data_IF_046122801396
#
_entry.id   IF_046122801396
#
_cell.length_a   1.000
_cell.length_b   1.000
_cell.length_c   1.000
_cell.angle_alpha   90.00
_cell.angle_beta   90.00
_cell.angle_gamma   90.00
#
_symmetry.space_group_name_H-M   'P 1'
#
loop_
_entity.id
_entity.type
_entity.pdbx_description
1 polymer ?
#
# COMPACT_ATOMS: atom_id res chain seq x y z
N UNK A 1 -7.60 4.63 12.77
CA UNK A 1 -6.67 3.64 12.70
C UNK A 1 -6.44 2.73 11.75
N UNK A 2 -5.14 2.30 10.86
CA UNK A 2 -4.63 1.85 9.65
C UNK A 2 -3.92 0.65 10.08
N UNK A 3 -3.46 -0.11 8.75
CA UNK A 3 -2.85 -1.36 9.14
C UNK A 3 -1.52 -1.12 7.92
N UNK A 4 -0.40 -1.01 8.52
CA UNK A 4 1.09 -1.03 7.77
C UNK A 4 1.65 -2.35 8.21
N UNK A 5 2.67 -3.16 7.19
CA UNK A 5 3.64 -4.46 7.68
C UNK A 5 3.99 -4.78 6.98
N UNK A 6 5.57 -4.92 7.14
CA UNK A 6 6.95 -4.75 6.36
C UNK A 6 7.23 -6.84 6.88
N UNK A 7 8.18 -7.27 5.72
CA UNK A 7 8.53 -8.41 5.92
C UNK A 7 9.86 -8.80 4.77
N UNK A 8 11.16 -9.19 5.71
CA UNK A 8 11.99 -9.37 4.15
C UNK A 8 11.64 -10.94 3.97
N UNK A 9 11.26 -10.51 2.67
CA UNK A 9 10.70 -12.05 1.96
C UNK A 9 12.18 -12.77 0.92
N UNK A 10 12.98 -12.26 1.11
CA UNK A 10 14.33 -13.40 0.69
C UNK A 10 15.70 -12.29 1.89
N UNK A 11 16.14 -12.94 2.51
CA UNK A 11 17.17 -12.39 3.12
C UNK A 11 18.44 -12.45 2.11
N UNK A 12 18.91 -13.67 1.61
CA UNK A 12 20.09 -13.42 0.26
C UNK A 12 20.23 -12.24 -0.46
N UNK A 13 19.06 -12.46 -0.77
CA UNK A 13 18.82 -10.50 -2.12
C UNK A 13 18.87 -9.74 -1.32
N UNK A 14 18.43 -9.58 0.10
CA UNK A 14 18.05 -8.80 1.15
C UNK A 14 16.85 -7.73 0.41
N UNK A 15 16.16 -8.54 0.47
CA UNK A 15 14.49 -8.27 -0.57
C UNK A 15 13.92 -8.02 0.70
N UNK A 16 12.92 -6.38 0.96
CA UNK A 16 12.34 -6.43 1.85
C UNK A 16 10.62 -5.95 1.01
N UNK A 17 9.71 -6.27 1.55
CA UNK A 17 8.35 -5.29 1.44
C UNK A 17 7.57 -4.48 2.65
N UNK A 18 7.28 -3.43 2.09
CA UNK A 18 6.37 -3.28 2.78
C UNK A 18 4.68 -2.40 2.25
N UNK A 19 3.71 -2.72 3.01
CA UNK A 19 2.49 -3.09 2.49
C UNK A 19 1.86 -2.34 3.40
N UNK A 20 0.58 -0.94 3.03
CA UNK A 20 0.00 -0.68 3.65
C UNK A 20 -1.71 -0.58 2.94
N UNK A 21 -2.77 -0.18 3.50
CA UNK A 21 -4.54 -0.31 3.06
C UNK A 21 -4.07 1.75 2.96
N UNK A 22 -5.33 2.24 2.37
CA UNK A 22 -5.37 3.31 2.07
C UNK A 22 -6.65 4.58 3.09
N UNK A 23 -7.39 3.53 3.43
CA UNK A 23 -8.38 4.26 4.05
C UNK A 23 -8.24 4.81 4.89
N UNK A 24 -8.83 5.91 4.98
CA UNK A 24 -9.24 7.37 6.25
C UNK A 24 -10.03 6.95 7.31
N UNK A 25 -9.90 6.36 8.04
CA UNK A 25 -11.17 6.30 9.09
C UNK A 25 -11.60 8.04 9.98
N UNK A 26 -13.13 8.16 9.92
CA UNK A 26 -13.77 9.58 10.43
C UNK A 26 -14.38 9.10 11.63
N UNK A 27 -13.99 9.32 12.99
CA UNK A 27 -14.33 8.75 14.15
C UNK A 27 -15.98 9.48 14.41
N UNK A 28 -16.38 10.26 13.58
CA UNK A 28 -17.36 10.93 13.70
C UNK A 28 -18.39 11.28 12.50
N UNK A 29 -17.60 10.86 11.62
CA UNK A 29 -18.25 10.34 10.09
C UNK A 29 -18.33 9.10 9.32
N UNK A 30 -19.05 8.00 9.25
CA UNK A 30 -18.99 7.03 8.86
C UNK A 30 -19.54 7.11 6.55
N UNK A 31 -20.08 8.36 6.78
CA UNK A 31 -20.11 8.87 5.45
C UNK A 31 -18.56 8.80 4.63
N UNK A 32 -17.68 9.69 5.13
CA UNK A 32 -16.63 9.99 4.74
C UNK A 32 -15.57 8.53 4.73
N UNK A 33 -16.26 7.75 6.18
CA UNK A 33 -14.90 6.01 6.16
C UNK A 33 -15.43 5.61 5.09
N UNK A 34 -16.80 5.27 4.54
CA UNK A 34 -17.10 4.57 3.50
C UNK A 34 -16.91 5.01 2.05
N UNK A 35 -16.31 6.33 1.66
CA UNK A 35 -15.34 6.29 0.46
C UNK A 35 -14.04 6.49 0.38
N UNK A 36 -13.66 5.02 0.98
CA UNK A 36 -11.94 4.74 0.80
C UNK A 36 -11.33 4.60 -0.35
N UNK A 37 -12.37 4.67 -1.27
CA UNK A 37 -11.52 4.51 -2.45
C UNK A 37 -12.05 6.02 -3.31
N UNK A 38 -12.58 7.13 -3.06
CA UNK A 38 -12.80 8.03 -3.48
C UNK A 38 -11.80 9.23 -3.30
N UNK A 39 -11.00 8.73 -1.90
CA UNK A 39 -10.33 9.49 -1.19
C UNK A 39 -9.38 8.94 -0.82
N UNK A 40 -8.55 8.19 -1.48
CA UNK A 40 -7.14 7.35 -0.69
C UNK A 40 -5.90 8.18 -0.15
N UNK A 41 -6.01 7.86 0.70
CA UNK A 41 -4.90 8.49 1.47
C UNK A 41 -3.20 7.17 1.17
N UNK A 42 -2.09 7.95 0.68
CA UNK A 42 -0.76 7.03 0.47
C UNK A 42 -0.19 7.20 1.81
N UNK A 43 0.16 6.10 2.60
CA UNK A 43 0.39 5.81 3.90
C UNK A 43 1.85 5.15 3.95
N UNK A 44 2.22 5.47 2.80
CA UNK A 44 3.54 4.72 2.62
C UNK A 44 4.33 5.21 1.90
N UNK A 45 5.67 6.45 2.70
CA UNK A 45 6.61 7.11 1.81
C UNK A 45 8.14 6.75 1.29
N UNK A 46 8.43 6.46 0.26
CA UNK A 46 9.95 6.84 -0.48
C UNK A 46 10.47 7.67 0.00
N UNK A 47 11.36 7.71 0.98
CA UNK A 47 12.43 8.27 1.31
C UNK A 47 13.67 8.84 0.86
N UNK A 48 14.40 7.84 0.24
CA UNK A 48 15.83 7.42 -0.84
C UNK A 48 15.22 5.92 -1.93
N UNK A 49 16.97 5.84 -2.28
CA UNK A 49 16.54 4.58 -2.91
C UNK A 49 16.74 3.14 -1.87
N UNK A 50 16.88 3.66 -0.76
CA UNK A 50 17.19 2.34 0.57
C UNK A 50 15.85 2.77 1.43
N UNK A 51 15.08 3.59 1.56
CA UNK A 51 14.49 3.26 2.69
C UNK A 51 12.92 3.86 2.35
N UNK A 52 12.09 2.89 2.75
CA UNK A 52 10.28 3.38 3.08
C UNK A 52 10.19 3.12 4.95
N UNK A 53 9.15 3.97 4.30
CA UNK A 53 8.29 4.51 6.21
C UNK A 53 6.81 4.30 5.61
N UNK A 54 6.44 3.39 6.65
CA UNK A 54 5.05 3.61 6.66
C UNK A 54 4.64 3.94 7.79
N UNK A 55 3.14 4.67 7.97
CA UNK A 55 2.79 5.21 9.12
C UNK A 55 1.29 4.72 9.73
N UNK A 56 1.25 4.60 10.82
CA UNK A 56 -0.33 4.57 11.50
C UNK A 56 -0.69 5.65 12.79
N UNK A 57 -1.70 5.56 12.77
CA UNK A 57 -1.74 6.46 13.93
C UNK A 57 -3.22 8.11 13.48
N UNK A 58 -2.61 8.85 14.18
CA UNK A 58 -3.72 10.26 14.09
C UNK A 58 -3.26 11.12 13.58
N UNK A 59 -3.44 12.45 12.89
CA UNK A 59 -2.84 13.51 11.90
C UNK A 59 -1.86 12.84 10.66
N UNK A 60 -2.66 12.02 10.09
CA UNK A 60 -1.42 11.11 9.06
C UNK A 60 -0.94 12.07 8.52
N UNK A 61 -1.43 13.91 7.93
CA UNK A 61 -0.72 14.37 7.13
C UNK A 61 0.43 15.15 7.51
N UNK A 62 0.18 14.99 8.59
CA UNK A 62 1.97 15.68 9.50
C UNK A 62 3.22 14.91 9.86
N UNK A 63 2.22 13.62 10.18
CA UNK A 63 3.29 12.72 10.16
C UNK A 63 3.49 12.48 8.43
N UNK A 64 3.24 11.97 7.56
CA UNK A 64 3.51 11.54 6.06
C UNK A 64 4.58 13.20 5.84
N UNK A 65 4.00 14.39 6.42
CA UNK A 65 5.38 15.76 5.95
C UNK A 65 6.34 15.40 6.50
N UNK A 66 6.13 15.24 7.66
CA UNK A 66 7.73 14.78 9.33
C UNK A 66 8.79 13.67 8.25
N UNK A 67 8.32 12.40 7.76
CA UNK A 67 8.89 11.60 6.81
C UNK A 67 9.35 12.41 5.51
N UNK A 68 8.52 12.73 4.72
CA UNK A 68 9.21 13.76 3.75
C UNK A 68 10.11 14.73 4.27
N UNK A 69 10.57 15.66 5.06
CA UNK A 69 11.35 16.25 5.68
C UNK A 69 12.86 15.92 5.76
N UNK A 70 12.88 14.60 6.40
CA UNK A 70 13.66 13.48 6.34
C UNK A 70 14.50 13.27 5.22
N UNK A 71 14.27 13.66 4.12
CA UNK A 71 14.55 13.11 2.36
C UNK A 71 16.12 14.02 2.61
N UNK A 72 16.58 13.26 2.17
CA UNK A 72 18.33 13.35 1.10
C UNK A 72 18.90 12.97 2.96
N UNK A 73 18.63 12.83 4.09
CA UNK A 73 19.31 12.41 5.23
C UNK A 73 19.97 10.95 5.30
N UNK A 74 20.24 10.43 6.21
CA UNK A 74 20.95 8.80 6.49
C UNK A 74 20.18 8.61 7.30
N UNK A 75 20.14 6.90 7.05
CA UNK A 75 18.73 6.19 7.80
C UNK A 75 18.87 6.07 9.33
N UNK A 76 20.31 6.56 9.94
CA UNK A 76 20.46 7.20 11.08
C UNK A 76 19.34 8.16 11.31
N UNK A 77 19.95 9.49 10.41
CA UNK A 77 19.22 10.56 11.03
C UNK A 77 17.86 10.57 10.88
N UNK A 78 17.50 9.77 9.82
CA UNK A 78 16.11 9.69 9.37
C UNK A 78 15.58 8.72 10.86
N UNK A 79 16.01 7.71 11.34
CA UNK A 79 15.98 7.21 12.23
C UNK A 79 15.19 7.83 13.87
N UNK A 80 16.07 8.85 14.11
CA UNK A 80 16.26 9.73 14.86
C UNK A 80 15.52 11.03 14.69
N UNK A 81 15.05 11.47 13.88
CA UNK A 81 14.09 11.83 13.10
C UNK A 81 12.93 11.75 13.94
N UNK A 82 12.69 10.36 13.05
CA UNK A 82 11.35 9.73 13.49
C UNK A 82 11.00 9.74 14.76
N UNK A 83 11.80 9.06 15.79
CA UNK A 83 12.24 9.09 17.14
C UNK A 83 11.25 10.18 17.89
N UNK A 84 12.52 11.46 17.69
CA UNK A 84 12.06 12.80 18.03
C UNK A 84 10.41 13.04 17.70
N UNK A 85 9.80 13.21 16.60
CA UNK A 85 8.85 13.34 16.11
C UNK A 85 7.89 12.67 17.54
N UNK A 86 7.91 10.87 17.31
CA UNK A 86 7.04 10.44 18.01
C UNK A 86 7.02 10.98 19.65
N UNK A 87 8.22 11.46 19.99
CA UNK A 87 8.07 11.87 21.60
C UNK A 87 7.70 13.25 21.52
N UNK A 88 7.32 13.88 20.74
CA UNK A 88 6.59 15.06 20.68
C UNK A 88 5.41 14.93 20.28
N UNK A 89 4.96 13.64 20.21
CA UNK A 89 3.43 13.78 20.33
C UNK A 89 2.68 12.62 21.33
N UNK A 90 3.81 11.93 21.79
CA UNK A 90 3.70 11.28 23.45
C UNK A 90 2.96 11.94 24.31
N UNK A 91 3.13 13.58 24.31
CA UNK A 91 3.30 14.29 25.06
C UNK A 91 1.81 14.60 25.15
N UNK A 92 1.06 14.56 24.15
CA UNK A 92 -0.37 15.01 23.86
C UNK A 92 -1.40 13.63 24.13
N UNK A 93 -2.47 13.97 24.64
CA UNK A 93 -3.10 12.64 25.64
C UNK A 93 -3.99 12.80 24.08
N UNK A 94 -4.37 11.37 24.28
CA UNK A 94 -5.15 10.41 22.94
C UNK A 94 -4.33 10.55 21.96
N UNK A 95 -3.04 10.99 21.36
CA UNK A 95 -2.54 11.05 19.70
C UNK A 95 -1.81 9.69 19.75
N UNK A 96 -2.12 8.94 19.00
CA UNK A 96 -1.19 7.95 18.44
C UNK A 96 -0.37 7.58 17.37
N UNK A 97 1.06 7.54 17.08
CA UNK A 97 1.53 7.79 16.13
C UNK A 97 2.65 6.88 16.25
N UNK A 98 2.70 5.97 15.25
CA UNK A 98 4.06 5.17 14.92
C UNK A 98 3.85 4.62 13.63
N UNK A 99 5.63 4.67 13.54
CA UNK A 99 6.34 4.78 11.78
C UNK A 99 6.57 2.90 12.00
N UNK A 100 6.83 2.75 10.70
CA UNK A 100 7.31 1.01 10.36
C UNK A 100 8.58 1.74 9.33
N UNK A 101 9.58 1.72 9.52
CA UNK A 101 10.73 2.17 8.48
C UNK A 101 11.32 1.00 8.23
N UNK A 102 11.69 0.58 6.72
CA UNK A 102 12.26 -0.76 6.01
C UNK A 102 13.33 -0.16 5.22
N UNK A 103 14.54 -0.73 5.78
CA UNK A 103 15.58 -0.52 4.62
C UNK A 103 15.77 -1.87 3.67
N UNK A 104 16.72 -1.68 2.49
CA UNK A 104 16.61 -2.81 1.66
C UNK A 104 18.11 -3.15 1.57
N UNK A 105 18.51 -4.50 1.15
CA UNK A 105 19.49 -5.00 1.40
C UNK A 105 21.00 -4.15 0.73
N UNK A 106 21.56 -4.66 1.12
CA UNK A 106 22.40 -5.77 1.67
C UNK A 106 22.48 -6.13 3.24
N UNK A 107 22.55 -4.94 4.08
CA UNK A 107 21.31 -5.12 5.30
C UNK A 107 20.37 -4.24 5.48
N UNK A 108 19.15 -5.66 5.41
CA UNK A 108 17.79 -4.64 5.52
C UNK A 108 17.76 -4.82 6.94
N UNK A 109 16.86 -4.08 7.33
CA UNK A 109 16.08 -3.76 8.34
C UNK A 109 14.51 -3.43 8.45
N UNK A 110 14.15 -3.69 9.54
CA UNK A 110 12.75 -3.36 9.83
C UNK A 110 12.65 -2.87 11.45
N UNK A 111 12.28 -1.53 11.33
CA UNK A 111 12.40 -1.22 12.75
C UNK A 111 10.79 -0.21 12.96
N UNK A 112 10.24 -0.52 14.01
CA UNK A 112 9.29 -0.11 14.31
C UNK A 112 9.59 1.16 15.48
N UNK A 113 8.98 2.36 15.28
CA UNK A 113 9.46 3.72 16.17
C UNK A 113 7.92 4.28 16.48
N UNK A 114 7.58 3.74 17.75
CA UNK A 114 6.48 4.32 18.49
C UNK A 114 6.23 5.26 19.86
N UNK A 115 5.81 5.88 20.26
CA UNK A 115 6.24 6.56 21.55
C UNK A 115 7.05 6.59 22.00
N UNK A 116 8.14 7.24 20.90
CA UNK A 116 9.62 7.09 21.68
C UNK A 116 10.27 6.10 21.73
N UNK A 117 10.11 5.15 21.53
CA UNK A 117 10.48 3.95 21.57
C UNK A 117 11.15 3.76 20.36
N UNK A 118 12.42 2.99 20.05
CA UNK A 118 12.26 2.31 19.01
C UNK A 118 12.78 0.57 18.93
N UNK A 119 12.29 -0.16 17.93
CA UNK A 119 11.83 -2.13 18.24
C UNK A 119 13.10 -2.32 17.30
N UNK A 120 13.78 -2.79 17.34
CA UNK A 120 14.73 -3.64 15.89
C UNK A 120 13.65 -5.31 15.41
N UNK A 121 12.61 -5.18 14.75
CA UNK A 121 12.08 -6.17 14.48
C UNK A 121 13.04 -7.21 13.52
N UNK A 122 14.39 -6.73 12.81
CA UNK A 122 14.94 -7.23 11.88
C UNK A 122 15.40 -8.53 11.82
N UNK A 123 15.29 -9.17 12.89
CA UNK A 123 15.95 -10.51 13.24
C UNK A 123 14.70 -11.68 13.24
N UNK A 124 13.45 -10.94 13.59
CA UNK A 124 12.19 -11.79 13.32
C UNK A 124 11.63 -11.52 11.79
N UNK A 125 12.33 -10.89 10.83
CA UNK A 125 11.99 -10.57 9.75
C UNK A 125 10.64 -9.94 9.40
N UNK A 126 9.58 -9.87 10.09
CA UNK A 126 8.59 -9.13 10.64
C UNK A 126 8.25 -8.25 10.97
N UNK A 127 7.54 -6.75 10.83
CA UNK A 127 7.34 -5.87 11.89
C UNK A 127 5.92 -4.76 11.19
N UNK A 128 5.02 -4.86 12.03
CA UNK A 128 3.95 -4.09 11.90
C UNK A 128 3.55 -2.93 12.85
N UNK A 129 2.71 -2.01 12.63
CA UNK A 129 2.26 -1.31 12.63
C UNK A 129 0.51 -0.63 12.95
N UNK A 130 -0.21 -0.64 13.77
CA UNK A 130 -1.56 0.32 13.65
C UNK A 130 -3.14 -0.71 14.54
N UNK A 131 -3.98 -1.14 13.49
CA UNK A 131 -4.74 -2.11 14.02
C UNK A 131 -4.39 -3.21 14.32
N UNK A 132 -4.32 -3.92 15.54
CA UNK A 132 -4.66 -5.34 16.18
C UNK A 132 -5.36 -6.54 15.07
N UNK A 133 -6.32 -6.14 15.02
CA UNK A 133 -7.72 -6.94 14.62
C UNK A 133 -7.08 -6.97 13.22
N UNK A 134 -6.26 -6.18 11.92
CA UNK A 134 -6.52 -6.14 10.93
C UNK A 134 -4.99 -7.05 11.10
N UNK A 135 -3.88 -7.15 12.22
CA UNK A 135 -2.80 -7.97 12.03
C UNK A 135 -3.46 -8.94 12.58
N UNK A 136 -4.37 -9.41 13.01
CA UNK A 136 -4.42 -10.76 13.69
C UNK A 136 -5.31 -11.29 12.28
N UNK A 137 -6.16 -10.70 11.68
CA UNK A 137 -6.84 -11.04 9.69
C UNK A 137 -5.49 -11.48 9.41
N UNK A 138 -4.60 -10.36 9.08
CA UNK A 138 -3.66 -11.08 7.99
C UNK A 138 -3.07 -12.18 8.42
N UNK A 139 -2.68 -12.45 9.80
CA UNK A 139 -2.20 -13.68 10.81
C UNK A 139 -2.57 -14.64 10.15
N UNK A 140 -3.94 -14.65 10.14
CA UNK A 140 -4.74 -15.65 10.11
C UNK A 140 -4.81 -16.33 8.55
N UNK A 141 -4.73 -15.71 7.12
CA UNK A 141 -5.03 -15.70 5.84
C UNK A 141 -3.17 -16.01 5.56
N UNK A 142 -2.49 -15.50 5.99
CA UNK A 142 -0.76 -15.55 6.06
C UNK A 142 -0.61 -17.11 5.90
N UNK A 143 -1.26 -17.73 7.50
CA UNK A 143 -0.66 -18.96 7.52
C UNK A 143 -2.07 -20.08 6.74
N UNK A 144 -3.25 -19.87 6.30
CA UNK A 144 -4.20 -20.88 6.00
C UNK A 144 -3.02 -20.46 4.37
N UNK A 145 -2.38 -19.80 3.57
CA UNK A 145 -1.75 -19.47 2.57
C UNK A 145 0.10 -19.99 2.46
N UNK A 146 -0.24 -20.80 3.59
CA UNK A 146 1.03 -21.42 3.96
C UNK A 146 1.88 -22.52 2.84
N UNK A 147 0.85 -23.33 2.03
CA UNK A 147 0.66 -23.81 0.87
C UNK A 147 1.50 -22.88 -0.37
N UNK A 148 1.40 -21.81 -0.39
CA UNK A 148 2.51 -21.11 -1.63
C UNK A 148 3.61 -20.93 -1.29
N UNK A 149 4.58 -21.41 -2.03
CA UNK A 149 6.07 -21.83 -1.63
C UNK A 149 6.69 -20.16 -1.83
N UNK A 150 6.42 -19.74 -2.64
CA UNK A 150 6.70 -17.88 -2.51
C UNK A 150 6.33 -16.85 -1.59
N UNK A 151 6.74 -16.77 -0.62
CA UNK A 151 6.67 -16.35 0.29
C UNK A 151 6.22 -14.52 0.01
N UNK A 152 6.36 -14.10 -0.98
CA UNK A 152 6.47 -12.95 -1.30
C UNK A 152 4.90 -12.67 -1.76
N UNK A 153 4.74 -13.76 -2.50
CA UNK A 153 3.32 -13.53 -3.22
C UNK A 153 2.53 -14.30 -1.68
N UNK A 154 2.89 -15.44 -1.32
CA UNK A 154 2.09 -15.11 0.28
C UNK A 154 2.16 -14.03 1.20
N UNK A 155 2.72 -13.03 1.23
CA UNK A 155 2.87 -11.95 2.15
C UNK A 155 2.02 -10.89 1.47
N UNK A 156 2.07 -10.48 0.04
CA UNK A 156 0.80 -9.48 -0.55
C UNK A 156 -0.43 -10.16 -0.75
N UNK A 157 -0.41 -11.73 -0.91
CA UNK A 157 -1.74 -12.22 -0.76
C UNK A 157 -2.88 -12.05 0.06
N UNK A 158 -1.83 -12.93 1.53
CA UNK A 158 -3.04 -12.21 2.45
C UNK A 158 -3.18 -10.30 2.77
N UNK A 159 -1.94 -9.98 2.88
CA UNK A 159 -2.51 -8.39 2.97
C UNK A 159 -3.83 -8.04 2.08
N UNK A 160 -3.31 -8.35 0.89
CA UNK A 160 -5.05 -7.99 -0.21
C UNK A 160 -6.38 -8.53 0.19
N UNK A 161 -6.03 -9.73 0.85
CA UNK A 161 -7.55 -10.47 1.28
C UNK A 161 -7.85 -9.48 2.23
N UNK A 162 -7.23 -9.05 3.62
CA UNK A 162 -7.82 -8.35 4.77
C UNK A 162 -7.74 -6.54 3.69
N UNK A 163 -7.37 -6.39 3.17
CA UNK A 163 -7.34 -4.98 2.64
C UNK A 163 -9.23 -5.05 1.35
N UNK A 164 -9.06 -6.44 0.76
CA UNK A 164 -10.53 -6.05 0.19
C UNK A 164 -11.43 -6.45 0.37
N UNK A 165 -11.56 -7.72 1.85
CA UNK A 165 -12.95 -8.30 2.40
C UNK A 165 -13.90 -6.83 2.96
N UNK A 166 -12.69 -5.85 3.76
CA UNK A 166 -13.12 -4.90 4.66
C UNK A 166 -13.70 -5.59 6.22
N UNK A 167 -13.35 -6.31 6.78
CA UNK A 167 -13.82 -6.91 7.79
C UNK A 167 -13.46 -6.29 8.98
N UNK A 168 -12.45 -5.16 8.88
CA UNK A 168 -12.14 -4.36 9.79
C UNK A 168 -12.07 -2.88 9.47
N UNK A 169 -12.95 -2.49 10.17
CA UNK A 169 -13.47 -1.20 9.96
C UNK A 169 -12.40 -0.07 9.30
N UNK A 170 -11.21 0.15 10.22
CA UNK A 170 -10.35 0.88 10.05
C UNK A 170 -9.12 0.37 8.77
N UNK A 171 -9.52 -0.26 8.26
CA UNK A 171 -8.80 -0.74 6.68
C UNK A 171 -9.49 -0.92 5.82
N UNK A 172 -8.55 -0.33 4.97
CA UNK A 172 -9.51 -1.08 3.60
C UNK A 172 -9.10 -0.11 2.23
N UNK A 173 -9.90 0.20 1.44
CA UNK A 173 -9.56 0.84 -0.05
C UNK A 173 -8.53 0.62 -1.23
N UNK A 174 -7.53 1.20 -0.94
CA UNK A 174 -6.64 0.12 -2.01
C UNK A 174 -5.06 -0.12 -0.85
N UNK A 175 -4.33 -1.23 -1.58
CA UNK A 175 -3.25 -1.89 -1.21
C UNK A 175 -1.93 -1.12 -2.23
N UNK A 176 -1.19 -0.49 -1.17
CA UNK A 176 -0.25 0.20 -1.52
C UNK A 176 1.28 -0.80 -1.32
N UNK A 177 2.49 -1.09 -1.91
CA UNK A 177 3.41 -1.99 -1.86
C UNK A 177 4.99 -1.27 -2.09
N UNK A 178 5.52 -0.95 -1.16
CA UNK A 178 7.04 -0.86 -2.25
C UNK A 178 7.97 -1.75 -1.03
N UNK A 179 8.45 -1.70 -2.27
CA UNK A 179 9.49 -3.26 -2.25
C UNK A 179 10.97 -3.04 -2.58
N UNK A 180 12.19 -3.17 -2.50
CA UNK A 180 13.46 -2.92 -2.89
C UNK A 180 14.54 -4.30 -2.55
N UNK A 181 15.71 -4.52 -3.33
CA UNK A 181 16.23 -5.63 -2.82
C UNK A 181 17.88 -4.72 -2.48
N UNK A 182 18.85 -5.51 -2.41
CA UNK A 182 20.25 -5.35 -2.51
C UNK A 182 20.54 -4.45 -4.19
N UNK A 183 20.42 -5.35 -5.26
CA UNK A 183 20.37 -4.83 -6.91
C UNK A 183 19.18 -3.48 -7.22
N UNK A 184 18.06 -3.44 -6.38
CA UNK A 184 17.09 -2.88 -7.18
C UNK A 184 16.49 -1.32 -6.10
N UNK A 185 16.57 -0.68 -6.08
CA UNK A 185 16.10 0.67 -5.19
C UNK A 185 14.87 0.65 -4.68
N UNK A 186 14.29 0.94 -3.86
CA UNK A 186 13.08 0.85 -3.31
C UNK A 186 11.90 1.67 -4.23
N UNK A 187 10.90 1.28 -4.88
CA UNK A 187 10.06 1.73 -5.49
C UNK A 187 8.51 0.83 -4.81
N UNK A 188 7.35 1.89 -5.25
CA UNK A 188 6.15 1.33 -4.91
C UNK A 188 6.14 0.29 -6.76
N UNK A 189 5.52 -0.89 -6.05
CA UNK A 189 4.77 -1.98 -7.33
C UNK A 189 3.62 -1.86 -7.78
N UNK A 190 2.94 -1.49 -9.38
CA UNK A 190 1.93 -1.98 -9.01
C UNK A 190 0.97 -3.48 -9.41
N UNK A 191 0.56 -3.56 -8.07
CA UNK A 191 -0.15 -4.41 -7.74
C UNK A 191 -1.83 -4.19 -8.01
N UNK A 192 -2.06 -4.64 -9.46
CA UNK A 192 -3.73 -4.49 -10.26
C UNK A 192 -4.58 -4.91 -8.87
N UNK A 193 -5.18 -4.04 -8.78
CA UNK A 193 -6.35 -4.82 -7.82
C UNK A 193 -7.93 -4.24 -8.48
N UNK A 194 -9.10 -4.99 -7.97
CA UNK A 194 -9.82 -4.94 -8.71
C UNK A 194 -10.97 -4.76 -7.47
N UNK A 195 -11.96 -3.82 -7.95
CA UNK A 195 -13.21 -3.37 -7.00
C UNK A 195 -14.73 -4.67 -7.22
N UNK A 196 -14.88 -5.79 -6.74
CA UNK A 196 -15.99 -5.61 -6.85
C UNK A 196 -17.02 -5.72 -7.21
N UNK A 197 -18.53 -5.93 -8.03
CA UNK A 197 -19.72 -5.76 -7.34
C UNK A 197 -20.00 -6.14 -5.90
N UNK A 198 -20.98 -5.01 -5.54
CA UNK A 198 -21.30 -5.40 -4.30
C UNK A 198 -22.24 -6.32 -4.24
N UNK A 199 -22.40 -7.18 -3.22
CA UNK A 199 -23.18 -8.38 -3.16
C UNK A 199 -22.95 -9.45 -4.16
N UNK A 200 -21.65 -10.04 -4.58
CA UNK A 200 -21.44 -10.86 -5.15
C UNK A 200 -21.16 -12.32 -4.03
N UNK A 201 -22.00 -13.50 -4.71
CA UNK A 201 -21.87 -14.71 -4.04
C UNK A 201 -20.78 -15.29 -4.25
N UNK A 202 -20.02 -15.92 -3.94
CA UNK A 202 -18.88 -17.10 -4.79
C UNK A 202 -19.17 -18.35 -3.80
N UNK A 203 -19.56 -18.99 -4.97
CA UNK A 203 -19.41 -20.36 -4.50
C UNK A 203 -18.32 -21.49 -5.07
N UNK A 204 -17.60 -22.43 -4.28
CA UNK A 204 -16.66 -23.36 -4.35
C UNK A 204 -17.45 -24.58 -4.48
N UNK A 205 -16.35 -25.20 -5.67
CA UNK A 205 -16.80 -26.52 -5.95
C UNK A 205 -15.64 -27.20 -6.15
N UNK A 206 -15.10 -28.21 -4.94
CA UNK A 206 -14.42 -29.43 -5.29
C UNK A 206 -14.28 -29.98 -6.56
N UNK A 207 -13.29 -30.09 -7.35
CA UNK A 207 -12.95 -30.79 -8.70
C UNK A 207 -12.49 -31.82 -8.46
N UNK A 208 -10.91 -32.24 -7.43
CA UNK A 208 -10.54 -32.91 -7.33
C UNK A 208 -9.26 -32.35 -6.01
N UNK A 209 -8.78 -33.76 -5.36
CA UNK A 209 -7.46 -33.17 -4.34
C UNK A 209 -6.93 -31.98 -4.87
N UNK A 210 -6.79 -31.00 -4.23
CA UNK A 210 -5.91 -29.77 -4.83
C UNK A 210 -6.48 -29.04 -5.99
N UNK A 211 -7.61 -29.57 -6.31
CA UNK A 211 -8.24 -28.53 -7.37
C UNK A 211 -9.76 -28.02 -6.90
N UNK A 212 -9.84 -26.74 -6.85
CA UNK A 212 -11.23 -26.10 -6.53
C UNK A 212 -11.67 -24.97 -7.98
N UNK A 213 -12.90 -25.41 -8.04
CA UNK A 213 -13.33 -24.07 -8.71
C UNK A 213 -14.24 -23.29 -8.20
N UNK A 214 -14.00 -21.38 -8.46
CA UNK A 214 -14.51 -20.31 -7.56
C UNK A 214 -15.08 -20.13 -8.60
N UNK A 215 -16.41 -20.30 -8.89
CA UNK A 215 -17.70 -19.32 -9.41
C UNK A 215 -18.13 -18.02 -8.56
N UNK A 216 -18.35 -16.90 -8.99
CA UNK A 216 -18.99 -15.93 -8.49
C UNK A 216 -20.20 -15.72 -9.75
N UNK A 217 -20.99 -15.18 -8.53
CA UNK A 217 -22.58 -15.07 -9.35
C UNK A 217 -22.79 -13.69 -8.42
N UNK A 218 -23.82 -13.01 -9.04
CA UNK A 218 -24.40 -11.53 -9.15
C UNK A 218 -25.69 -11.93 -9.05
N UNK A 219 -26.21 -11.23 -8.51
CA UNK A 219 -28.28 -11.38 -7.78
C UNK A 219 -28.59 -10.68 -9.21
N UNK A 220 -29.82 -10.87 -9.83
CA UNK A 220 -30.02 -10.41 -10.90
C UNK A 220 -30.75 -8.76 -10.05
N UNK A 221 -30.70 -7.75 -11.36
CA UNK A 221 -30.71 -6.46 -10.51
C UNK A 221 -29.57 -5.53 -9.81
N UNK A 222 -28.69 -6.03 -9.74
CA UNK A 222 -27.43 -5.63 -9.08
C UNK A 222 -26.40 -5.26 -10.25
N UNK A 223 -25.41 -4.08 -9.64
CA UNK A 223 -24.40 -3.49 -10.37
C UNK A 223 -23.59 -4.26 -10.82
N UNK A 224 -23.30 -4.55 -11.97
CA UNK A 224 -22.09 -5.55 -12.48
C UNK A 224 -20.67 -4.66 -12.63
N UNK A 225 -20.70 -3.60 -12.48
CA UNK A 225 -19.65 -3.22 -12.40
C UNK A 225 -18.22 -3.51 -11.95
N UNK A 226 -17.13 -3.80 -12.47
CA UNK A 226 -15.81 -4.44 -11.46
C UNK A 226 -14.94 -3.34 -12.65
N UNK A 227 -14.06 -2.90 -11.46
CA UNK A 227 -13.48 -1.66 -11.70
C UNK A 227 -12.05 -1.87 -12.03
N UNK A 228 -11.13 -2.07 -12.42
CA UNK A 228 -9.89 -2.49 -12.53
C UNK A 228 -9.02 -1.41 -11.80
N UNK A 229 -8.13 -1.26 -11.12
CA UNK A 229 -6.98 -0.32 -10.36
C UNK A 229 -5.70 -0.75 -10.73
N UNK A 230 -4.57 0.10 -11.30
CA UNK A 230 -3.65 -0.25 -11.73
C UNK A 230 -2.49 0.98 -11.22
N UNK A 231 -1.72 0.42 -9.65
CA UNK A 231 -0.67 1.65 -9.77
C UNK A 231 -0.34 1.79 -10.30
N UNK A 232 0.39 2.98 -10.71
CA UNK A 232 1.54 3.49 -11.88
C UNK A 232 2.37 4.12 -11.03
N UNK A 233 3.39 3.63 -10.46
CA UNK A 233 4.61 4.29 -9.64
C UNK A 233 5.04 5.28 -10.40
N UNK A 234 5.81 6.12 -9.56
CA UNK A 234 6.42 7.24 -9.81
C UNK A 234 8.25 6.59 -10.21
N UNK A 235 8.78 7.28 -11.10
CA UNK A 235 10.47 6.79 -11.11
C UNK A 235 11.08 8.32 -11.23
N UNK A 236 12.14 7.89 -10.78
CA UNK A 236 13.08 9.19 -10.71
C UNK A 236 13.00 10.44 -11.71
N UNK A 237 13.26 11.64 -10.84
CA UNK A 237 13.23 11.61 -10.04
C UNK A 237 12.24 12.08 -8.63
N UNK A 238 11.03 11.54 -8.90
CA UNK A 238 9.30 11.59 -8.33
C UNK A 238 9.35 9.88 -7.89
N UNK A 239 10.16 9.27 -7.34
CA UNK A 239 10.22 8.23 -6.74
C UNK A 239 9.22 7.63 -6.39
N UNK A 240 8.58 8.62 -5.17
CA UNK A 240 7.89 8.47 -4.13
C UNK A 240 6.53 9.23 -4.49
N UNK A 241 6.06 9.22 -6.27
CA UNK A 241 4.74 9.29 -6.94
C UNK A 241 4.16 8.57 -6.81
N UNK A 242 3.03 8.15 -6.72
CA UNK A 242 1.77 6.79 -7.06
C UNK A 242 0.67 7.24 -7.70
N UNK A 243 0.71 6.93 -8.73
CA UNK A 243 -0.99 7.26 -9.08
C UNK A 243 -2.19 5.67 -9.09
N UNK A 244 -3.12 5.85 -9.20
CA UNK A 244 -4.47 4.94 -8.71
C UNK A 244 -4.85 4.98 -9.98
N UNK A 245 -4.81 4.48 -11.54
CA UNK A 245 -5.68 4.50 -12.28
C UNK A 245 -6.51 3.83 -12.53
N UNK A 246 -7.89 4.23 -12.82
CA UNK A 246 -8.97 3.01 -13.15
C UNK A 246 -9.27 3.13 -14.57
N UNK A 247 -9.65 2.50 -15.41
CA UNK A 247 -9.39 2.40 -16.59
C UNK A 247 -10.35 2.76 -16.96
N UNK A 248 -11.66 2.06 -16.26
CA UNK A 248 -13.46 1.90 -16.60
C UNK A 248 -13.90 3.32 -16.12
N UNK A 249 -13.20 4.31 -15.67
CA UNK A 249 -13.75 5.63 -15.16
C UNK A 249 -12.51 6.44 -16.40
N UNK A 250 -11.77 6.32 -16.86
CA UNK A 250 -10.90 7.35 -17.28
C UNK A 250 -10.27 8.14 -16.02
N UNK A 251 -10.32 7.63 -15.25
CA UNK A 251 -9.72 8.42 -14.20
C UNK A 251 -8.50 7.86 -12.71
N UNK A 252 -7.57 8.79 -12.69
CA UNK A 252 -7.02 8.49 -11.59
C UNK A 252 -6.85 9.17 -10.39
N UNK A 253 -6.22 8.86 -9.32
CA UNK A 253 -6.13 9.76 -8.38
C UNK A 253 -4.24 10.08 -8.13
N UNK A 254 -3.83 10.84 -8.05
CA UNK A 254 -2.16 10.86 -7.87
C UNK A 254 -1.75 11.67 -6.49
N UNK A 255 -1.05 11.03 -6.00
CA UNK A 255 -0.44 11.36 -4.72
C UNK A 255 1.10 11.91 -5.27
N UNK A 256 1.51 12.99 -5.35
CA UNK A 256 3.12 13.76 -5.59
C UNK A 256 3.99 13.17 -5.11
N UNK A 257 5.38 13.15 -5.81
CA UNK A 257 6.32 12.59 -4.62
C UNK A 257 6.90 13.96 -3.56
N UNK A 258 7.03 15.26 -3.90
CA UNK A 258 6.97 16.06 -3.29
C UNK A 258 5.99 16.25 -2.00
N UNK A 259 4.79 15.98 -1.90
CA UNK A 259 3.24 16.51 -1.08
C UNK A 259 2.17 15.32 -1.14
N UNK A 260 2.77 14.05 -0.65
CA UNK A 260 1.71 12.65 -0.44
C UNK A 260 1.18 12.89 0.54
N UNK A 261 1.33 13.61 1.46
CA UNK A 261 0.08 14.00 2.33
C UNK A 261 -1.01 14.95 2.45
N UNK A 262 -0.88 15.62 1.00
CA UNK A 262 -1.98 16.51 0.71
C UNK A 262 -3.20 14.98 -0.10
N UNK A 263 -4.35 15.76 -0.25
CA UNK A 263 -5.09 14.93 -0.83
C UNK A 263 -5.18 14.51 -2.16
N UNK A 264 -5.20 13.25 -2.87
CA UNK A 264 -5.00 12.60 -4.26
C UNK A 264 -5.43 13.88 -5.16
N UNK A 265 -4.74 14.29 -6.15
CA UNK A 265 -4.81 15.33 -7.33
C UNK A 265 -6.10 14.26 -8.01
N UNK A 266 -7.59 14.47 -9.24
CA UNK A 266 -7.61 13.93 -9.33
C UNK A 266 -7.59 13.89 -11.37
N UNK A 267 -7.05 13.14 -11.58
CA UNK A 267 -6.74 13.06 -13.36
C UNK A 267 -7.72 12.62 -13.50
N UNK A 268 -8.33 13.09 -15.52
CA UNK A 268 -9.28 12.67 -15.90
C UNK A 268 -8.44 12.29 -17.30
N UNK A 269 -7.93 10.98 -17.42
CA UNK A 269 -7.01 10.02 -18.39
C UNK A 269 -7.54 9.15 -19.47
N UNK A 270 -7.22 8.97 -20.39
CA UNK A 270 -8.06 7.94 -21.22
C UNK A 270 -7.04 6.83 -21.56
N UNK A 271 -5.66 7.01 -21.30
CA UNK A 271 -4.99 5.88 -20.98
C UNK A 271 -3.74 5.87 -19.58
N UNK A 272 -3.29 5.13 -19.67
CA UNK A 272 -1.91 5.31 -19.13
C UNK A 272 -0.58 5.99 -19.51
N UNK A 273 -0.79 6.44 -20.60
CA UNK A 273 0.51 6.94 -21.38
C UNK A 273 -0.49 8.31 -21.47
N UNK A 274 -1.37 8.80 -20.86
CA UNK A 274 -2.44 9.75 -21.19
C UNK A 274 -2.08 10.12 -19.40
N UNK A 275 -1.90 9.63 -18.86
CA UNK A 275 -2.08 9.59 -17.49
C UNK A 275 -0.58 10.02 -17.28
N UNK A 276 0.47 9.66 -17.87
CA UNK A 276 2.05 9.85 -17.18
C UNK A 276 1.87 11.52 -18.00
N UNK A 277 1.01 11.18 -19.50
CA UNK A 277 1.85 12.51 -19.85
C UNK A 277 1.12 14.26 -19.32
N UNK A 278 -0.01 14.14 -19.22
CA UNK A 278 -0.91 14.84 -17.97
C UNK A 278 0.17 14.81 -16.52
N UNK A 279 0.45 14.06 -15.93
CA UNK A 279 1.35 14.00 -14.72
C UNK A 279 2.51 14.84 -14.65
N UNK A 280 2.88 14.63 -16.01
CA UNK A 280 4.66 15.06 -16.24
C UNK A 280 4.49 16.76 -16.50
N UNK A 281 3.71 16.80 -17.55
CA UNK A 281 3.11 18.70 -18.39
C UNK A 281 2.65 19.16 -17.19
N UNK A 282 1.91 19.25 -16.42
CA UNK A 282 0.86 19.84 -15.18
C UNK A 282 1.33 19.90 -13.90
N UNK A 283 1.59 18.78 -13.40
CA UNK A 283 2.21 18.35 -12.05
C UNK A 283 3.56 17.61 -11.84
N UNK A 284 4.52 17.71 -12.99
CA UNK A 284 5.58 17.60 -12.71
C UNK A 284 6.60 15.89 -12.17
N UNK A 285 5.09 15.26 -12.24
CA UNK A 285 5.64 13.77 -11.91
C UNK A 285 5.86 12.61 -12.82
N UNK A 286 6.99 12.23 -12.86
CA UNK A 286 7.57 11.11 -13.95
C UNK A 286 6.81 10.28 -13.23
N UNK A 287 5.98 8.83 -14.02
CA UNK A 287 5.42 7.77 -14.08
C UNK A 287 5.75 6.52 -14.36
N UNK A 288 6.03 5.64 -13.83
CA UNK A 288 6.55 4.01 -15.26
C UNK A 288 5.37 3.93 -15.88
N UNK A 289 4.82 4.44 -16.71
CA UNK A 289 3.57 4.31 -17.68
C UNK A 289 3.78 2.62 -18.16
N UNK A 290 5.20 2.71 -18.63
CA UNK A 290 5.85 1.39 -19.41
C UNK A 290 5.18 -0.09 -18.82
N UNK A 291 5.72 -0.03 -17.58
CA UNK A 291 5.60 -0.94 -16.53
C UNK A 291 3.72 -1.27 -16.43
N UNK A 292 2.93 -0.27 -16.43
CA UNK A 292 1.82 -0.07 -16.14
C UNK A 292 1.20 -0.61 -16.98
N UNK A 293 1.37 -0.12 -18.30
CA UNK A 293 0.72 -0.68 -19.80
C UNK A 293 0.97 -2.65 -19.87
N UNK A 294 2.45 -2.93 -19.61
CA UNK A 294 2.29 -4.21 -19.14
C UNK A 294 1.38 -5.20 -18.33
N UNK A 295 1.42 -4.35 -17.05
CA UNK A 295 0.55 -5.22 -16.22
C UNK A 295 -1.05 -4.94 -17.11
N UNK A 296 -1.65 -4.23 -17.51
CA UNK A 296 -2.81 -3.91 -17.72
C UNK A 296 -3.06 -5.38 -19.32
N UNK A 297 -2.36 -5.17 -19.89
CA UNK A 297 -2.00 -5.97 -21.21
C UNK A 297 -2.70 -7.63 -20.28
N UNK A 298 -1.64 -8.15 -19.32
CA UNK A 298 -1.46 -8.75 -19.01
C UNK A 298 -2.91 -9.45 -18.18
N UNK A 299 -3.81 -8.48 -17.60
CA UNK A 299 -4.69 -8.69 -16.68
C UNK A 299 -6.06 -8.45 -17.99
N UNK A 300 -5.68 -7.84 -18.65
CA UNK A 300 -7.41 -7.66 -19.76
C UNK A 300 -6.88 -8.81 -21.10
N UNK A 301 -5.67 -8.69 -21.45
CA UNK A 301 -5.77 -10.49 -22.55
C UNK A 301 -5.84 -11.34 -21.78
N UNK A 302 -6.33 -11.87 -20.84
CA UNK A 302 -6.44 -13.31 -20.40
C UNK A 302 -8.30 -13.20 -20.34
N UNK A 303 -8.84 -12.21 -21.61
CA UNK A 303 -10.45 -12.00 -21.27
C UNK A 303 -10.97 -12.09 -22.76
N UNK A 304 -10.04 -12.59 -24.00
CA UNK A 304 -10.95 -13.24 -25.18
C UNK A 304 -10.39 -14.58 -24.95
#
# INVERSE_FOLDING_TARGET
MTFVIAKIVDHHAGRVMLLADTKMTHRNDEKLTRHALVNPLQKVVIVNDNVAVGFAGDNPENAIRAVVDLRGNTVNDIKTGLLDYTRSKATVKDASTSFLLTTRGPAPQIVEISNGIVEDRTAVGTGWIGDADAHRAYTKTFLDLQHMPDLGGRFVGAMASVVTREEVASVGGHMVRATGCSETPMRFHGDPGFVMPWSMAASLTALAPGQVNMKFSLPKGHDPTRNSRIPVAGKWPTFSALAHFVPELNTAWLHTHEQPWQAPIRIEASSVSDLGDIAKSEYRQLLDTDRAATILEKNLGDRS
#
